data_IF_715849951746
#
_entry.id   IF_715849951746
#
_cell.length_a   1.000
_cell.length_b   1.000
_cell.length_c   1.000
_cell.angle_alpha   90.00
_cell.angle_beta   90.00
_cell.angle_gamma   90.00
#
_symmetry.space_group_name_H-M   'P 1'
#
loop_
_entity.id
_entity.type
_entity.pdbx_description
1 polymer ?
#
# COMPACT_ATOMS: atom_id res chain seq x y z
N UNK A 1 16.31 2.27 24.07
CA UNK A 1 16.43 1.47 22.36
C UNK A 1 16.21 2.52 21.32
N UNK A 2 17.99 2.50 20.90
CA UNK A 2 17.86 4.06 20.32
C UNK A 2 17.32 2.99 17.98
N UNK A 3 16.75 3.30 17.92
CA UNK A 3 16.13 2.89 16.61
C UNK A 3 17.08 3.13 15.83
N UNK A 4 17.55 2.43 14.41
CA UNK A 4 19.09 2.77 13.50
C UNK A 4 17.87 3.59 12.49
N UNK A 5 18.41 4.71 11.69
CA UNK A 5 17.97 5.09 10.50
C UNK A 5 17.56 4.13 9.58
N UNK A 6 18.00 3.00 9.22
CA UNK A 6 17.26 1.91 8.59
C UNK A 6 15.81 1.57 9.09
N UNK A 7 15.85 1.05 10.33
CA UNK A 7 14.30 0.73 11.10
C UNK A 7 13.53 1.90 10.69
N UNK A 8 14.19 3.44 10.73
CA UNK A 8 12.98 4.67 10.89
C UNK A 8 12.99 4.87 9.40
N UNK A 9 13.69 4.21 8.61
CA UNK A 9 13.24 4.48 7.00
C UNK A 9 12.44 3.40 6.28
N UNK A 10 12.33 2.29 6.63
CA UNK A 10 11.59 0.97 6.32
C UNK A 10 10.05 1.21 6.68
N UNK A 11 9.74 1.62 8.26
CA UNK A 11 8.59 1.71 8.63
C UNK A 11 7.85 3.48 7.85
N UNK A 12 8.63 4.43 7.81
CA UNK A 12 8.44 5.23 6.94
C UNK A 12 8.03 5.10 5.66
N UNK A 13 8.71 4.61 4.45
CA UNK A 13 8.57 3.94 3.05
C UNK A 13 6.92 3.22 3.97
N UNK A 14 7.15 2.30 4.26
CA UNK A 14 5.50 1.24 4.50
C UNK A 14 4.14 2.41 5.65
N UNK A 15 4.61 3.04 6.09
CA UNK A 15 3.54 3.94 5.67
C UNK A 15 2.81 4.89 4.51
N UNK A 16 3.64 4.91 3.83
CA UNK A 16 3.86 6.15 2.64
C UNK A 16 2.96 4.89 2.16
N UNK A 17 3.62 4.15 1.55
CA UNK A 17 3.25 3.09 0.34
C UNK A 17 1.61 2.72 0.61
N UNK A 18 1.04 2.49 2.02
CA UNK A 18 -0.14 1.64 2.76
C UNK A 18 -1.16 3.51 2.47
N UNK A 19 -0.34 4.01 2.32
CA UNK A 19 -1.17 5.42 2.61
C UNK A 19 -1.72 5.76 0.89
N UNK A 20 -0.67 5.66 0.04
CA UNK A 20 -0.79 5.40 -1.22
C UNK A 20 -1.35 4.55 -2.15
N UNK A 21 -1.57 3.07 -1.57
CA UNK A 21 -2.52 2.13 -2.15
C UNK A 21 -4.05 2.62 -1.59
N UNK A 22 -4.20 3.65 -0.46
CA UNK A 22 -5.59 3.51 -0.13
C UNK A 22 -5.99 4.54 -0.41
N UNK A 23 -5.42 5.50 -0.87
CA UNK A 23 -5.68 6.91 -2.12
C UNK A 23 -6.30 6.24 -3.38
N UNK A 24 -5.05 5.46 -4.12
CA UNK A 24 -5.38 5.21 -4.80
C UNK A 24 -6.83 4.26 -5.28
N UNK A 25 -7.12 3.35 -4.04
CA UNK A 25 -8.19 2.66 -4.10
C UNK A 25 -9.24 3.58 -3.94
N UNK A 26 -8.98 5.09 -3.18
CA UNK A 26 -10.88 5.87 -3.05
C UNK A 26 -10.51 6.55 -3.96
N UNK A 27 -9.73 6.91 -5.09
CA UNK A 27 -9.60 7.06 -6.22
C UNK A 27 -10.76 6.33 -7.34
N UNK A 28 -9.81 5.64 -6.76
CA UNK A 28 -10.77 4.17 -8.51
C UNK A 28 -12.24 4.18 -8.14
N UNK A 29 -12.38 3.74 -6.70
CA UNK A 29 -13.99 3.87 -6.78
C UNK A 29 -14.90 4.99 -7.14
N UNK A 30 -14.12 5.72 -6.76
CA UNK A 30 -14.73 7.38 -6.80
C UNK A 30 -15.06 7.36 -8.30
N UNK A 31 -14.02 7.25 -9.39
CA UNK A 31 -14.16 7.38 -10.45
C UNK A 31 -15.12 6.03 -11.56
N UNK A 32 -14.97 5.00 -10.73
CA UNK A 32 -16.04 4.05 -10.74
C UNK A 32 -17.86 4.28 -10.89
N UNK A 33 -17.71 5.17 -9.34
CA UNK A 33 -18.99 5.75 -9.19
C UNK A 33 -19.35 6.67 -9.92
N UNK A 34 -18.69 7.65 -10.80
CA UNK A 34 -19.18 8.64 -11.81
C UNK A 34 -18.60 8.53 -13.03
N UNK A 35 -18.61 7.45 -13.29
CA UNK A 35 -18.51 6.73 -14.40
C UNK A 35 -19.92 6.51 -15.69
N UNK A 36 -20.25 6.54 -16.62
CA UNK A 36 -21.22 6.92 -17.21
C UNK A 36 -21.57 5.37 -17.16
N UNK A 37 -22.58 4.57 -16.63
CA UNK A 37 -23.11 3.44 -16.51
C UNK A 37 -22.95 2.28 -17.64
N UNK A 38 -23.12 3.32 -18.71
CA UNK A 38 -22.79 2.50 -20.55
C UNK A 38 -21.12 2.52 -20.84
N UNK A 39 -20.52 2.91 -19.78
CA UNK A 39 -18.87 2.62 -19.79
C UNK A 39 -18.94 1.03 -19.29
N UNK A 40 -18.34 0.40 -19.93
CA UNK A 40 -17.64 -0.65 -19.43
C UNK A 40 -16.07 0.30 -18.60
N UNK A 41 -16.00 -0.77 -16.77
CA UNK A 41 -14.88 0.52 -16.68
C UNK A 41 -13.61 0.47 -17.01
N UNK A 42 -13.64 1.40 -17.09
CA UNK A 42 -12.21 2.19 -18.18
C UNK A 42 -11.30 1.02 -17.86
N UNK A 43 -10.57 0.50 -18.49
CA UNK A 43 -8.98 -0.09 -18.11
C UNK A 43 -8.53 0.84 -17.17
N UNK A 44 -8.12 1.95 -17.23
CA UNK A 44 -7.37 2.63 -16.66
C UNK A 44 -7.78 2.72 -15.05
N UNK A 45 -9.12 2.57 -14.73
CA UNK A 45 -10.16 2.53 -13.17
C UNK A 45 -9.38 1.29 -12.68
N UNK A 46 -9.87 0.09 -13.60
CA UNK A 46 -9.29 -1.39 -13.47
C UNK A 46 -7.95 -1.81 -13.14
N UNK A 47 -6.73 -1.00 -14.19
CA UNK A 47 -5.09 -0.94 -13.50
C UNK A 47 -5.46 0.04 -12.29
N UNK A 48 -5.37 0.65 -11.62
CA UNK A 48 -5.38 2.10 -10.79
C UNK A 48 -5.54 0.95 -9.09
N UNK A 49 -7.22 0.12 -9.13
CA UNK A 49 -7.59 -0.71 -8.57
C UNK A 49 -6.99 -1.39 -7.83
N UNK A 50 -6.40 -2.27 -9.24
CA UNK A 50 -4.91 -3.61 -9.20
C UNK A 50 -3.31 -3.81 -8.54
N UNK A 51 -2.94 -1.92 -9.23
CA UNK A 51 -1.97 -0.85 -8.33
C UNK A 51 -1.92 -0.77 -7.21
N UNK A 52 -3.46 -0.29 -6.83
CA UNK A 52 -3.73 -0.57 -5.23
C UNK A 52 -4.02 -1.36 -4.41
N UNK A 53 -3.82 -2.33 -4.94
CA UNK A 53 -4.39 -4.22 -4.62
C UNK A 53 -2.56 -4.47 -4.04
N UNK A 54 -1.79 -4.35 -5.24
CA UNK A 54 -0.93 -4.86 -5.35
C UNK A 54 0.01 -4.11 -4.11
N UNK A 55 0.07 -2.55 -3.88
CA UNK A 55 0.75 -1.61 -3.07
C UNK A 55 0.22 -2.17 -1.60
N UNK A 56 -0.69 -2.48 -1.84
CA UNK A 56 -1.55 -2.86 0.08
C UNK A 56 -0.41 -4.48 0.14
N UNK A 57 -0.52 -5.16 -0.42
CA UNK A 57 0.42 -6.47 -0.69
C UNK A 57 1.42 -6.43 -0.37
N UNK A 58 2.28 -5.45 -0.75
CA UNK A 58 3.96 -5.05 -1.08
C UNK A 58 3.76 -4.24 0.30
N UNK A 59 3.31 -3.65 1.14
CA UNK A 59 3.34 -2.96 2.23
C UNK A 59 3.14 -4.12 3.14
N UNK A 60 2.42 -4.89 3.49
CA UNK A 60 1.93 -6.20 3.99
C UNK A 60 3.56 -7.28 3.93
N UNK A 61 3.79 -7.48 2.89
CA UNK A 61 5.19 -8.15 2.58
C UNK A 61 6.48 -7.15 3.32
N UNK A 62 6.40 -6.22 3.72
CA UNK A 62 7.35 -5.25 4.08
C UNK A 62 7.68 -6.01 5.50
N UNK A 63 6.33 -6.22 6.29
CA UNK A 63 6.77 -6.74 7.60
C UNK A 63 7.53 -7.87 7.63
N UNK A 64 7.70 -8.56 6.72
CA UNK A 64 8.48 -9.81 6.23
C UNK A 64 10.06 -9.48 6.55
N UNK A 65 10.24 -8.50 5.49
CA UNK A 65 11.83 -7.76 5.54
C UNK A 65 12.21 -6.92 6.75
N UNK A 66 11.19 -6.77 7.38
CA UNK A 66 11.46 -5.74 8.35
C UNK A 66 11.02 -5.99 9.60
N UNK A 67 11.43 -7.00 10.28
CA UNK A 67 10.93 -7.25 11.53
C UNK A 67 10.98 -6.31 12.52
N UNK A 68 9.65 -6.33 12.90
CA UNK A 68 9.33 -5.01 14.24
C UNK A 68 10.61 -6.07 15.54
N UNK A 69 10.84 -4.50 15.97
CA UNK A 69 12.62 -4.95 17.22
C UNK A 69 11.68 -5.53 18.43
N UNK A 70 10.05 -6.27 18.22
CA UNK A 70 9.79 -7.25 19.13
C UNK A 70 10.11 -8.71 18.73
N UNK A 71 10.20 -8.75 17.28
CA UNK A 71 10.00 -9.88 16.66
C UNK A 71 11.37 -10.71 16.59
N UNK A 72 12.57 -10.03 17.15
CA UNK A 72 13.89 -10.60 16.66
C UNK A 72 13.96 -11.86 18.00
N UNK A 73 14.28 -13.34 17.69
CA UNK A 73 14.82 -14.21 17.67
C UNK A 73 15.93 -13.41 18.92
N UNK A 74 15.37 -13.95 20.24
CA UNK A 74 16.88 -13.67 21.25
C UNK A 74 17.81 -14.57 20.77
N UNK A 75 18.97 -13.68 20.42
CA UNK A 75 20.24 -14.20 20.69
C UNK A 75 21.22 -14.56 21.51
#
# INVERSE_FOLDING_TARGET
>A
MVMTNIEIAGNTAKEEIATIARQAMGLATGLQSVAPATSASSASVVYLMETAKQLAIVSDQLDEFAPSAENRPEM
#
